data_IF_519614099856
#
_entry.id   IF_519614099856
#
_cell.length_a   1.000
_cell.length_b   1.000
_cell.length_c   1.000
_cell.angle_alpha   90.00
_cell.angle_beta   90.00
_cell.angle_gamma   90.00
#
_symmetry.space_group_name_H-M   'P 1'
#
loop_
_entity.id
_entity.type
_entity.pdbx_description
1 polymer ?
#
# COMPACT_ATOMS: atom_id res chain seq x y z
N UNK A 1 13.34 -21.86 -5.20
CA UNK A 1 12.36 -22.41 -4.88
C UNK A 1 11.41 -21.99 -5.51
N UNK A 2 9.91 -22.64 -5.58
CA UNK A 2 9.25 -22.30 -6.42
C UNK A 2 7.94 -21.75 -5.22
N UNK A 3 7.46 -20.16 -5.71
CA UNK A 3 6.33 -19.36 -4.88
C UNK A 3 5.32 -19.13 -5.50
N UNK A 4 4.18 -19.46 -4.71
CA UNK A 4 2.67 -19.21 -5.11
C UNK A 4 2.05 -17.77 -4.40
N UNK A 5 2.27 -16.66 -4.93
CA UNK A 5 2.10 -15.22 -4.82
C UNK A 5 0.21 -15.64 -5.06
N UNK A 6 -0.21 -15.15 -3.72
CA UNK A 6 -2.21 -14.86 -4.04
C UNK A 6 -2.64 -13.95 -3.37
N UNK A 7 -3.32 -13.37 -4.80
CA UNK A 7 -3.48 -11.92 -4.40
C UNK A 7 -5.02 -11.13 -4.92
N UNK A 8 -6.28 -10.33 -4.66
CA UNK A 8 -7.03 -10.49 -5.04
C UNK A 8 -7.10 -9.54 -6.46
N UNK A 9 -6.10 -8.65 -6.50
CA UNK A 9 -5.51 -8.07 -7.38
C UNK A 9 -3.81 -7.40 -7.90
N UNK A 10 -3.62 -7.69 -8.74
CA UNK A 10 -2.30 -7.83 -9.41
C UNK A 10 -2.31 -6.86 -11.03
N UNK A 11 -1.27 -6.66 -11.42
CA UNK A 11 -0.63 -6.36 -12.65
C UNK A 11 -1.38 -6.86 -13.72
N UNK A 12 -2.50 -6.19 -14.86
CA UNK A 12 -1.94 -4.70 -15.05
C UNK A 12 -2.93 -4.17 -14.26
N UNK A 13 -3.67 -4.02 -13.10
CA UNK A 13 -4.71 -3.69 -12.19
C UNK A 13 -3.95 -2.67 -11.59
N UNK A 14 -3.21 -1.94 -11.49
CA UNK A 14 -2.26 -0.96 -10.25
C UNK A 14 -2.99 0.07 -9.47
N UNK A 15 -4.27 0.70 -10.63
CA UNK A 15 -5.51 1.73 -10.04
C UNK A 15 -5.93 0.85 -8.87
N UNK A 16 -6.06 -0.05 -8.21
CA UNK A 16 -6.30 -0.47 -7.53
C UNK A 16 -5.54 -0.13 -6.18
N UNK A 17 -4.29 0.31 -6.21
CA UNK A 17 -3.78 1.15 -5.32
C UNK A 17 -2.57 0.56 -4.48
N UNK A 18 -2.27 0.12 -3.27
CA UNK A 18 -0.99 -0.07 -3.13
C UNK A 18 -0.90 -1.85 -3.08
N UNK A 19 -1.91 -2.60 -2.95
CA UNK A 19 -1.76 -4.01 -3.05
C UNK A 19 -1.04 -4.53 -4.15
N UNK A 20 -1.76 -4.20 -5.26
CA UNK A 20 -0.85 -4.54 -6.74
C UNK A 20 0.16 -4.14 -6.99
N UNK A 21 0.42 -2.93 -6.37
CA UNK A 21 1.82 -2.19 -6.55
C UNK A 21 2.84 -3.40 -6.19
N UNK A 22 2.73 -3.32 -4.31
CA UNK A 22 3.87 -4.11 -3.75
C UNK A 22 3.70 -5.32 -3.93
N UNK A 23 2.62 -5.86 -4.57
CA UNK A 23 2.86 -7.66 -4.90
C UNK A 23 3.45 -7.83 -6.02
N UNK A 24 3.49 -6.99 -6.86
CA UNK A 24 4.30 -7.23 -8.34
C UNK A 24 5.96 -6.49 -7.82
N UNK A 25 6.26 -5.59 -7.13
CA UNK A 25 7.77 -5.09 -6.78
C UNK A 25 8.41 -6.56 -6.24
N UNK A 26 7.61 -7.03 -5.42
CA UNK A 26 7.72 -7.70 -4.34
C UNK A 26 8.10 -9.39 -5.21
N UNK A 27 7.49 -9.78 -6.24
CA UNK A 27 6.99 -10.42 -7.33
C UNK A 27 8.33 -11.18 -7.80
N UNK A 28 8.63 -9.59 -8.57
CA UNK A 28 9.62 -9.80 -9.67
C UNK A 28 10.74 -9.64 -8.94
N UNK A 29 10.46 -8.91 -7.74
CA UNK A 29 12.09 -8.55 -7.18
C UNK A 29 12.99 -10.06 -6.23
N UNK A 30 12.04 -11.39 -6.26
CA UNK A 30 12.02 -12.16 -5.72
C UNK A 30 12.34 -13.25 -6.99
N UNK A 31 11.83 -13.36 -8.18
CA UNK A 31 12.13 -13.94 -9.31
C UNK A 31 13.52 -13.49 -10.07
N UNK A 32 14.09 -12.09 -9.80
CA UNK A 32 15.36 -11.56 -9.95
C UNK A 32 16.48 -12.34 -9.35
N UNK A 33 15.81 -12.67 -7.86
CA UNK A 33 16.99 -13.51 -7.40
C UNK A 33 17.13 -15.30 -7.48
N UNK A 34 16.38 -15.25 -8.91
CA UNK A 34 16.41 -16.60 -9.18
C UNK A 34 15.59 -17.96 -9.11
N UNK A 35 14.47 -17.48 -7.94
CA UNK A 35 13.21 -17.70 -7.63
C UNK A 35 12.00 -18.19 -8.97
N UNK A 36 11.27 -19.35 -8.77
CA UNK A 36 10.19 -19.39 -9.67
C UNK A 36 9.10 -18.67 -9.14
N UNK A 37 8.57 -17.29 -9.74
CA UNK A 37 6.92 -16.96 -8.81
C UNK A 37 6.37 -17.29 -9.93
N UNK A 38 4.56 -17.68 -9.36
CA UNK A 38 3.77 -17.46 -9.82
C UNK A 38 2.56 -16.70 -9.20
N UNK A 39 1.83 -16.14 -9.93
CA UNK A 39 0.86 -15.17 -9.16
C UNK A 39 -0.54 -15.43 -9.34
N UNK A 40 -1.18 -15.60 -8.18
CA UNK A 40 -2.50 -16.17 -8.55
C UNK A 40 -3.37 -15.04 -8.01
N UNK A 41 -4.26 -14.75 -8.97
CA UNK A 41 -5.68 -13.35 -8.85
C UNK A 41 -6.65 -13.54 -9.67
N UNK A 42 -7.39 -12.79 -9.36
CA UNK A 42 -8.61 -12.80 -10.15
C UNK A 42 -8.18 -11.78 -11.00
N UNK A 43 -9.39 -12.03 -12.76
CA UNK A 43 -9.06 -11.55 -13.70
C UNK A 43 -9.61 -10.29 -13.99
N UNK A 44 -10.71 -9.78 -13.06
CA UNK A 44 -11.16 -8.62 -13.06
C UNK A 44 -11.86 -7.78 -14.77
N UNK A 45 -11.88 -8.87 -15.23
CA UNK A 45 -12.48 -8.37 -16.65
C UNK A 45 -10.83 -8.14 -17.53
N UNK A 46 -10.20 -8.40 -17.59
CA UNK A 46 -8.81 -8.45 -18.29
C UNK A 46 -9.24 -8.55 -19.30
N UNK A 47 -10.08 -9.40 -20.11
CA UNK A 47 -10.62 -9.60 -21.61
C UNK A 47 -10.94 -8.10 -21.75
N UNK A 48 -12.06 -7.12 -21.20
CA UNK A 48 -12.75 -5.79 -21.77
C UNK A 48 -11.53 -4.75 -21.35
N UNK A 49 -10.35 -5.13 -21.05
CA UNK A 49 -9.38 -4.07 -20.79
C UNK A 49 -8.65 -3.70 -21.93
N UNK A 50 -8.33 -2.44 -21.97
CA UNK A 50 -7.92 -1.96 -23.47
C UNK A 50 -6.14 -1.89 -22.80
N UNK A 51 -5.43 -2.98 -24.07
CA UNK A 51 -3.91 -3.69 -23.86
C UNK A 51 -3.44 -3.03 -24.72
N UNK A 52 -1.54 -2.84 -24.46
CA UNK A 52 -1.25 -2.58 -25.73
C UNK A 52 -0.86 -3.50 -26.30
N UNK A 53 -0.72 -3.44 -27.77
CA UNK A 53 -0.16 -4.93 -28.64
C UNK A 53 0.92 -5.98 -27.84
N UNK A 54 1.43 -5.38 -27.21
CA UNK A 54 2.55 -6.19 -26.40
C UNK A 54 2.24 -6.85 -24.88
N UNK A 55 1.06 -6.01 -24.61
CA UNK A 55 0.32 -6.82 -23.12
C UNK A 55 -0.41 -7.71 -24.07
N UNK A 56 -1.01 -7.51 -25.03
CA UNK A 56 -2.28 -8.44 -25.66
C UNK A 56 -1.34 -9.99 -25.93
N UNK A 57 -0.15 -9.91 -26.79
CA UNK A 57 0.54 -11.08 -26.71
C UNK A 57 1.07 -11.49 -26.23
N UNK A 58 1.43 -11.44 -24.79
CA UNK A 58 2.22 -12.06 -23.73
C UNK A 58 0.68 -12.80 -22.65
N UNK A 59 -0.90 -12.71 -23.00
CA UNK A 59 -1.75 -13.26 -22.58
C UNK A 59 -1.95 -14.46 -23.25
N UNK A 60 -2.11 -15.58 -22.69
CA UNK A 60 -2.90 -16.77 -23.31
C UNK A 60 -3.46 -17.61 -22.25
N UNK A 61 -4.33 -18.25 -23.49
CA UNK A 61 -5.69 -18.77 -22.21
C UNK A 61 -5.00 -20.36 -21.54
N UNK A 62 -5.81 -20.10 -19.84
CA UNK A 62 -5.17 -21.57 -19.67
C UNK A 62 -6.62 -22.18 -19.14
N UNK A 63 -6.04 -23.20 -18.70
CA UNK A 63 -7.84 -23.75 -18.37
C UNK A 63 -8.72 -23.31 -16.79
N UNK A 64 -7.41 -22.24 -16.41
CA UNK A 64 -8.47 -21.99 -15.25
C UNK A 64 -8.48 -20.47 -15.26
N UNK A 65 -8.56 -19.54 -16.36
CA UNK A 65 -9.08 -18.61 -16.75
C UNK A 65 -7.75 -18.03 -18.01
N UNK A 66 -6.62 -17.00 -17.80
CA UNK A 66 -6.20 -16.07 -18.38
C UNK A 66 -4.72 -16.75 -17.82
N UNK A 67 -3.15 -16.29 -18.46
CA UNK A 67 -2.22 -16.31 -17.91
C UNK A 67 -1.28 -15.46 -18.50
N UNK A 68 -0.33 -15.10 -18.29
CA UNK A 68 0.54 -14.01 -18.36
C UNK A 68 1.81 -14.22 -18.15
N UNK A 69 2.76 -14.05 -18.56
CA UNK A 69 4.59 -14.13 -17.98
C UNK A 69 4.88 -12.96 -18.29
N UNK A 70 5.13 -12.57 -17.64
CA UNK A 70 6.47 -10.84 -17.41
C UNK A 70 7.41 -10.62 -16.20
N UNK A 71 8.40 -10.39 -16.80
CA UNK A 71 9.78 -9.48 -15.87
C UNK A 71 9.94 -11.39 -14.86
N UNK A 72 9.79 -12.41 -15.34
CA UNK A 72 10.23 -13.57 -14.95
C UNK A 72 8.89 -14.29 -14.26
N UNK A 73 8.17 -13.55 -13.84
CA UNK A 73 7.20 -13.77 -13.09
C UNK A 73 5.82 -14.63 -14.11
N UNK A 74 5.05 -15.73 -13.80
CA UNK A 74 4.29 -16.20 -14.16
C UNK A 74 2.71 -15.70 -13.20
N UNK A 75 1.82 -14.94 -14.23
CA UNK A 75 0.27 -14.66 -13.60
C UNK A 75 -0.80 -15.32 -14.06
N UNK A 76 -1.57 -16.05 -12.81
CA UNK A 76 -2.59 -16.72 -13.53
C UNK A 76 -3.82 -16.12 -12.95
N UNK A 77 -4.62 -15.54 -13.83
CA UNK A 77 -6.00 -14.65 -13.87
C UNK A 77 -6.73 -15.83 -13.50
N UNK A 78 -7.44 -16.20 -12.17
CA UNK A 78 -8.55 -16.74 -12.47
C UNK A 78 -10.00 -16.44 -12.58
N UNK A 79 -10.89 -17.11 -13.69
CA UNK A 79 -12.55 -16.69 -13.92
C UNK A 79 -13.18 -15.92 -12.97
N UNK A 80 -13.67 -14.61 -13.04
CA UNK A 80 -14.31 -14.14 -12.00
C UNK A 80 -16.04 -14.54 -12.71
N UNK A 81 -16.60 -15.14 -11.67
CA UNK A 81 -18.08 -15.18 -12.21
C UNK A 81 -19.05 -13.93 -11.54
N UNK A 82 -18.92 -13.66 -10.65
CA UNK A 82 -19.25 -12.66 -9.84
C UNK A 82 -18.23 -11.80 -8.58
N UNK A 83 -18.21 -10.18 -8.83
CA UNK A 83 -17.81 -9.59 -7.71
C UNK A 83 -18.95 -8.80 -6.87
N UNK A 84 -18.57 -8.17 -5.96
CA UNK A 84 -18.58 -7.32 -4.88
C UNK A 84 -17.53 -6.27 -4.87
N UNK A 85 -17.71 -5.17 -5.44
CA UNK A 85 -16.81 -4.52 -4.53
C UNK A 85 -15.42 -4.97 -5.43
N UNK A 86 -14.29 -4.82 -4.40
CA UNK A 86 -13.33 -5.58 -4.38
C UNK A 86 -13.08 -7.45 -3.47
N UNK A 87 -13.98 -7.96 -3.85
CA UNK A 87 -14.29 -9.20 -3.59
C UNK A 87 -14.89 -10.05 -4.87
N UNK A 88 -14.19 -10.99 -5.74
CA UNK A 88 -14.29 -11.69 -6.61
C UNK A 88 -14.39 -12.74 -6.08
N UNK A 89 -15.37 -13.96 -6.66
CA UNK A 89 -16.09 -15.17 -6.40
C UNK A 89 -15.28 -15.70 -8.05
N UNK A 90 -14.11 -16.94 -7.72
CA UNK A 90 -13.51 -17.64 -8.96
C UNK A 90 -13.74 -18.79 -8.45
N UNK A 91 -14.60 -19.74 -9.21
CA UNK A 91 -14.87 -21.54 -8.73
C UNK A 91 -13.46 -21.95 -9.19
N UNK A 92 -12.85 -21.51 -9.81
CA UNK A 92 -11.74 -22.41 -10.36
C UNK A 92 -10.71 -22.34 -9.50
N UNK A 93 -10.20 -21.36 -8.49
CA UNK A 93 -9.16 -21.84 -6.76
C UNK A 93 -8.92 -22.73 -6.60
N UNK A 94 -10.60 -23.85 -6.63
CA UNK A 94 -10.08 -25.13 -6.02
C UNK A 94 -9.61 -25.80 -6.74
N UNK A 95 -10.37 -26.07 -8.27
CA UNK A 95 -9.66 -26.84 -9.29
C UNK A 95 -7.99 -26.54 -9.32
N UNK A 96 -7.44 -25.36 -9.86
CA UNK A 96 -5.87 -24.32 -9.53
C UNK A 96 -5.62 -25.22 -8.41
N UNK A 97 -5.77 -25.76 -7.22
CA UNK A 97 -5.14 -25.71 -6.13
C UNK A 97 -4.96 -27.29 -6.04
N UNK A 98 -6.01 -28.28 -6.57
CA UNK A 98 -5.57 -29.58 -6.69
C UNK A 98 -5.13 -30.29 -7.46
N UNK A 99 -4.79 -29.51 -8.95
CA UNK A 99 -3.88 -29.42 -10.12
C UNK A 99 -2.32 -28.89 -10.14
N UNK A 100 -2.31 -27.96 -9.47
CA UNK A 100 -0.71 -27.46 -9.45
C UNK A 100 0.08 -26.72 -7.86
N UNK A 101 -0.86 -26.88 -6.78
CA UNK A 101 -0.75 -26.48 -5.86
C UNK A 101 1.00 -27.48 -5.09
N UNK A 102 0.73 -28.62 -5.58
CA UNK A 102 1.85 -29.61 -5.00
C UNK A 102 3.43 -28.98 -5.78
N UNK A 103 2.88 -28.56 -6.95
CA UNK A 103 4.40 -27.98 -7.25
C UNK A 103 5.27 -26.62 -7.12
N UNK A 104 4.68 -26.26 -5.47
CA UNK A 104 5.12 -25.04 -4.75
C UNK A 104 5.77 -25.18 -3.96
N UNK A 105 6.59 -24.95 -2.90
CA UNK A 105 7.38 -24.87 -1.99
C UNK A 105 6.45 -24.30 -0.99
N UNK A 106 6.35 -23.06 -1.25
CA UNK A 106 5.50 -22.39 -0.52
C UNK A 106 4.46 -21.58 -1.05
N UNK A 107 3.55 -20.93 0.01
CA UNK A 107 2.74 -19.83 -0.38
C UNK A 107 2.60 -18.61 0.31
N UNK A 108 2.41 -17.51 -0.56
CA UNK A 108 2.10 -15.96 0.39
C UNK A 108 0.95 -15.61 -0.32
N UNK A 109 0.33 -15.12 0.85
CA UNK A 109 -1.19 -14.87 0.55
C UNK A 109 -1.29 -13.22 1.04
N UNK A 110 -1.81 -12.77 0.51
CA UNK A 110 -1.62 -11.41 0.72
C UNK A 110 -3.15 -11.14 0.95
N UNK A 111 -3.67 -9.89 2.05
CA UNK A 111 -4.86 -9.44 1.75
C UNK A 111 -5.72 -10.23 3.08
N UNK A 112 -6.75 -9.90 3.35
CA UNK A 112 -8.28 -10.60 3.92
C UNK A 112 -9.19 -10.32 3.88
N UNK A 113 -10.50 -10.51 3.76
CA UNK A 113 -11.52 -10.20 3.39
C UNK A 113 -12.29 -10.58 1.92
N UNK A 114 -11.35 -11.72 1.19
CA UNK A 114 -11.62 -12.06 0.21
C UNK A 114 -11.50 -13.63 0.22
N UNK A 115 -11.76 -14.34 -1.28
CA UNK A 115 -12.22 -15.70 -1.36
C UNK A 115 -11.58 -16.43 -2.07
N UNK A 116 -10.42 -16.10 -2.91
CA UNK A 116 -9.22 -16.71 -3.06
C UNK A 116 -8.25 -17.16 -1.48
N UNK A 117 -7.93 -16.52 -0.58
CA UNK A 117 -6.90 -16.47 0.57
C UNK A 117 -7.39 -17.37 0.77
N UNK A 118 -8.77 -17.76 1.74
CA UNK A 118 -9.45 -19.41 2.58
C UNK A 118 -9.42 -20.20 1.69
N UNK A 119 -9.64 -20.64 0.48
CA UNK A 119 -9.70 -21.61 -0.36
C UNK A 119 -7.71 -22.18 -0.44
N UNK A 120 -6.68 -20.98 -1.05
CA UNK A 120 -5.51 -21.68 -0.67
C UNK A 120 -5.02 -22.07 -0.14
N UNK A 121 -5.55 -21.51 1.22
CA UNK A 121 -4.98 -21.46 2.66
C UNK A 121 -5.60 -22.90 3.47
N UNK A 122 -6.89 -22.94 3.23
CA UNK A 122 -6.85 -24.48 3.50
C UNK A 122 -6.46 -25.64 2.47
N UNK A 123 -6.07 -25.43 1.28
CA UNK A 123 -5.42 -26.52 0.50
C UNK A 123 -4.18 -26.89 0.43
N UNK A 124 -3.60 -25.56 1.52
CA UNK A 124 -1.67 -25.87 1.60
C UNK A 124 -2.29 -26.69 3.08
N UNK A 125 -2.84 -25.93 4.18
CA UNK A 125 -2.72 -27.12 5.23
C UNK A 125 -3.38 -28.69 4.92
N UNK A 126 -4.06 -28.71 3.91
CA UNK A 126 -4.16 -30.13 3.41
C UNK A 126 -3.08 -31.07 3.46
N UNK A 127 -2.40 -29.87 2.25
CA UNK A 127 -1.11 -30.60 2.02
C UNK A 127 0.19 -30.97 2.37
N UNK A 128 0.55 -30.21 3.57
CA UNK A 128 1.35 -29.64 4.34
C UNK A 128 2.02 -28.75 3.71
N UNK A 129 1.75 -27.93 2.69
CA UNK A 129 2.75 -26.48 2.04
C UNK A 129 2.43 -25.37 2.88
N UNK A 130 3.60 -25.23 3.51
CA UNK A 130 3.93 -23.88 4.27
C UNK A 130 3.30 -22.70 3.79
N UNK A 131 3.22 -21.41 4.24
CA UNK A 131 2.17 -20.55 3.91
C UNK A 131 2.34 -19.61 4.80
N UNK A 132 2.75 -17.98 4.25
CA UNK A 132 3.38 -16.88 4.85
C UNK A 132 1.77 -16.00 4.85
N UNK A 133 1.08 -15.41 5.80
CA UNK A 133 0.20 -15.03 5.79
C UNK A 133 0.60 -13.15 5.74
N UNK A 134 0.23 -12.30 4.85
CA UNK A 134 0.07 -10.82 4.91
C UNK A 134 -1.30 -10.20 4.73
N UNK A 135 -1.64 -9.56 6.19
CA UNK A 135 -3.39 -8.74 6.32
C UNK A 135 -2.63 -7.25 5.53
N UNK A 136 -2.08 -6.62 4.97
CA UNK A 136 -1.98 -5.44 4.57
C UNK A 136 -2.81 -4.58 5.49
N UNK A 137 -2.87 -4.62 6.76
CA UNK A 137 -3.72 -3.72 7.43
C UNK A 137 -5.19 -3.95 7.80
N UNK A 138 -5.82 -5.10 6.90
CA UNK A 138 -6.63 -5.80 7.00
C UNK A 138 -7.24 -6.20 8.34
N UNK A 139 -6.69 -6.68 9.46
CA UNK A 139 -6.81 -7.61 10.36
C UNK A 139 -7.77 -6.98 11.22
N UNK A 140 -7.40 -5.50 11.84
CA UNK A 140 -8.72 -4.78 12.56
C UNK A 140 -9.59 -4.28 11.62
N UNK A 141 -10.82 -4.72 11.82
CA UNK A 141 -12.50 -4.17 10.66
C UNK A 141 -12.54 -2.78 10.92
N UNK A 142 -11.85 -1.82 9.91
CA UNK A 142 -12.59 -0.11 10.62
C UNK A 142 -13.26 -0.29 8.71
N UNK A 143 -14.07 0.92 9.05
CA UNK A 143 -14.86 1.17 8.68
C UNK A 143 -15.79 0.39 7.56
N UNK A 144 -16.90 0.27 7.12
CA UNK A 144 -18.43 -0.23 6.52
C UNK A 144 -18.07 -1.84 6.89
N UNK A 145 -19.17 -2.64 7.03
CA UNK A 145 -19.58 -4.10 6.44
C UNK A 145 -19.26 -4.69 8.14
N UNK A 146 -18.77 -4.34 9.41
CA UNK A 146 -18.06 -4.85 10.29
C UNK A 146 -18.50 -6.26 10.63
N UNK A 147 -19.79 -6.41 10.68
CA UNK A 147 -20.27 -7.44 11.08
C UNK A 147 -19.84 -8.72 9.81
N UNK A 148 -20.03 -8.27 8.52
CA UNK A 148 -19.68 -9.21 7.69
C UNK A 148 -18.20 -9.78 7.63
N UNK A 149 -16.84 -8.60 8.20
CA UNK A 149 -15.41 -8.84 8.50
C UNK A 149 -15.87 -9.46 9.54
N UNK A 150 -15.90 -9.51 10.49
CA UNK A 150 -16.23 -10.27 11.99
C UNK A 150 -16.89 -11.90 11.68
N UNK A 151 -17.83 -12.00 11.00
CA UNK A 151 -18.31 -12.76 10.31
C UNK A 151 -16.89 -13.88 9.54
N UNK A 152 -16.54 -13.23 8.75
CA UNK A 152 -15.06 -13.45 7.64
C UNK A 152 -14.26 -14.29 8.87
N UNK A 153 -13.72 -13.36 9.68
CA UNK A 153 -12.74 -13.42 10.74
C UNK A 153 -13.13 -15.37 11.71
N UNK A 154 -14.18 -14.86 12.22
CA UNK A 154 -15.18 -16.36 12.68
C UNK A 154 -14.81 -17.16 11.73
N UNK A 155 -15.48 -17.46 10.61
CA UNK A 155 -15.08 -18.48 9.42
C UNK A 155 -14.03 -18.86 9.44
N UNK A 156 -13.38 -18.15 8.89
CA UNK A 156 -12.05 -18.11 7.53
C UNK A 156 -10.79 -17.33 7.99
N UNK A 157 -10.65 -16.37 8.88
CA UNK A 157 -9.90 -15.04 9.09
C UNK A 157 -9.11 -15.83 10.29
N UNK A 158 -9.08 -16.51 11.56
CA UNK A 158 -8.61 -16.84 12.41
C UNK A 158 -7.59 -17.79 12.30
N UNK A 159 -8.73 -19.56 11.77
CA UNK A 159 -7.66 -20.39 10.86
C UNK A 159 -6.92 -19.94 10.18
N UNK A 160 -6.87 -19.00 9.06
CA UNK A 160 -5.96 -18.81 7.76
C UNK A 160 -4.27 -18.18 8.79
N UNK A 161 -4.84 -17.45 10.23
CA UNK A 161 -3.81 -16.41 10.54
C UNK A 161 -3.08 -17.76 11.67
N UNK A 162 -3.88 -18.49 12.26
CA UNK A 162 -3.26 -19.45 13.30
C UNK A 162 -2.38 -20.91 12.92
N UNK A 163 -3.00 -21.09 11.46
CA UNK A 163 -2.30 -21.99 10.31
C UNK A 163 -1.22 -21.60 9.50
N UNK A 164 -1.22 -20.14 9.23
CA UNK A 164 0.38 -19.76 8.39
C UNK A 164 1.63 -19.86 9.50
N UNK A 165 2.31 -20.36 8.49
CA UNK A 165 4.09 -20.33 9.19
C UNK A 165 4.21 -18.90 10.04
N UNK A 166 4.33 -18.24 9.08
CA UNK A 166 4.54 -16.98 9.61
C UNK A 166 3.51 -15.46 9.21
N UNK A 167 3.11 -14.95 9.82
CA UNK A 167 2.06 -13.70 9.52
C UNK A 167 3.21 -12.36 9.30
N UNK A 168 3.35 -12.05 8.13
CA UNK A 168 4.27 -10.64 7.70
C UNK A 168 3.28 -9.23 8.61
N UNK A 169 3.52 -8.25 9.08
CA UNK A 169 2.95 -7.32 9.49
C UNK A 169 4.41 -5.65 9.07
N UNK A 170 3.29 -4.74 8.61
CA UNK A 170 4.50 -3.59 7.39
C UNK A 170 4.39 -2.61 8.74
N UNK A 171 4.40 -2.92 9.87
CA UNK A 171 4.29 -1.85 10.89
C UNK A 171 4.48 -2.19 12.39
N UNK A 172 5.31 -1.74 13.12
CA UNK A 172 4.65 -2.17 14.65
C UNK A 172 3.50 -1.85 15.25
N UNK A 173 2.59 -0.84 14.77
CA UNK A 173 1.52 -0.83 15.27
C UNK A 173 0.68 -2.37 14.48
N UNK A 174 0.81 -2.81 13.06
CA UNK A 174 0.15 -4.11 12.94
C UNK A 174 0.73 -5.09 13.25
N UNK A 175 1.68 -4.66 14.26
CA UNK A 175 2.56 -6.43 15.24
C UNK A 175 1.61 -6.10 16.49
N UNK A 176 1.77 -5.20 16.83
CA UNK A 176 0.69 -5.20 18.04
C UNK A 176 -0.70 -5.15 17.78
N UNK A 177 -1.30 -4.94 16.87
CA UNK A 177 -2.75 -5.22 16.64
C UNK A 177 -2.62 -6.82 16.67
N UNK A 178 -2.37 -7.53 15.16
CA UNK A 178 -1.95 -8.93 15.71
C UNK A 178 -2.22 -9.66 16.67
N UNK A 179 -1.14 -8.88 17.41
CA UNK A 179 -0.50 -9.48 18.96
C UNK A 179 -1.60 -9.65 19.95
N UNK A 180 -1.74 -8.35 19.79
CA UNK A 180 -3.33 -8.34 20.85
C UNK A 180 -4.59 -9.03 20.29
N UNK A 181 -4.89 -9.53 18.62
CA UNK A 181 -5.37 -10.26 18.55
C UNK A 181 -5.79 -12.31 18.15
N UNK A 182 -4.52 -12.28 18.92
CA UNK A 182 -4.05 -13.36 19.65
C UNK A 182 -3.20 -14.36 18.36
N UNK A 183 -2.30 -13.52 18.04
CA UNK A 183 -0.99 -13.93 17.13
C UNK A 183 0.27 -14.10 17.91
N UNK A 184 0.67 -15.42 17.53
CA UNK A 184 1.92 -15.34 18.95
C UNK A 184 2.80 -14.54 17.97
N UNK A 185 3.27 -13.82 18.80
CA UNK A 185 4.59 -12.51 18.65
C UNK A 185 5.56 -13.47 17.77
N UNK A 186 6.09 -14.56 17.95
CA UNK A 186 6.85 -15.67 17.45
C UNK A 186 6.85 -15.90 15.78
N UNK A 187 5.50 -15.90 15.46
CA UNK A 187 4.97 -16.20 14.38
C UNK A 187 5.16 -14.60 13.30
N UNK A 188 4.90 -13.28 14.02
CA UNK A 188 5.01 -11.85 13.37
C UNK A 188 5.73 -11.31 12.79
N UNK A 189 6.33 -11.41 11.60
CA UNK A 189 7.81 -10.64 11.14
C UNK A 189 7.28 -9.48 11.07
N UNK A 190 8.32 -8.41 11.50
CA UNK A 190 8.16 -7.25 10.59
C UNK A 190 8.93 -6.86 9.22
N UNK A 191 8.11 -6.64 8.47
CA UNK A 191 8.53 -6.70 7.02
C UNK A 191 8.36 -5.05 6.10
N UNK A 192 9.02 -4.30 5.94
CA UNK A 192 8.26 -2.78 5.24
C UNK A 192 8.10 -2.59 4.19
N UNK A 193 7.49 -1.82 3.32
CA UNK A 193 7.17 -1.93 1.98
C UNK A 193 8.46 -0.69 1.54
N UNK A 194 8.60 -1.71 -0.13
CA UNK A 194 9.66 -0.37 -0.55
C UNK A 194 8.95 0.69 -1.37
N UNK A 195 9.60 1.66 -2.09
CA UNK A 195 9.58 2.23 -3.19
C UNK A 195 9.91 1.92 -4.37
N UNK A 196 9.50 1.86 -5.35
CA UNK A 196 9.72 1.97 -6.83
C UNK A 196 9.68 3.12 -7.14
N UNK A 197 10.60 3.77 -7.28
CA UNK A 197 11.23 4.94 -8.19
C UNK A 197 11.11 5.15 -9.41
N UNK A 198 11.02 6.28 -10.33
CA UNK A 198 10.90 6.46 -11.62
C UNK A 198 12.38 6.24 -12.29
N UNK A 199 12.66 5.45 -12.90
CA UNK A 199 13.57 5.44 -14.25
C UNK A 199 13.89 6.86 -14.26
N UNK A 200 13.18 7.60 -14.73
CA UNK A 200 13.62 9.07 -15.10
C UNK A 200 12.62 10.46 -14.67
N UNK A 201 13.08 11.05 -13.83
CA UNK A 201 12.46 11.80 -13.06
C UNK A 201 11.34 13.00 -13.67
N UNK A 202 10.67 13.59 -13.61
CA UNK A 202 9.95 14.74 -14.22
C UNK A 202 10.82 15.49 -14.00
N UNK A 203 10.46 16.57 -15.05
CA UNK A 203 11.24 17.79 -15.09
C UNK A 203 10.04 18.45 -13.92
N UNK A 204 11.73 19.65 -13.05
CA UNK A 204 10.74 20.64 -12.08
C UNK A 204 10.10 21.59 -12.85
N UNK A 205 8.63 21.75 -12.06
CA UNK A 205 7.60 22.41 -12.31
C UNK A 205 7.05 21.78 -13.32
N UNK A 206 6.74 20.65 -13.90
CA UNK A 206 6.45 19.96 -14.90
C UNK A 206 4.12 19.65 -14.40
N UNK A 207 4.66 19.40 -12.87
CA UNK A 207 2.68 18.94 -12.28
C UNK A 207 2.14 21.07 -12.29
N UNK A 208 3.26 21.79 -11.63
CA UNK A 208 3.03 23.34 -11.54
C UNK A 208 2.21 23.71 -13.15
N UNK A 209 2.71 23.27 -14.10
CA UNK A 209 2.75 23.74 -15.48
C UNK A 209 1.21 23.56 -15.48
N UNK A 210 1.19 21.92 -15.79
CA UNK A 210 -0.15 21.26 -15.92
C UNK A 210 -1.24 21.73 -15.15
N UNK A 211 -1.07 22.19 -14.18
CA UNK A 211 -2.54 22.66 -13.14
C UNK A 211 -2.41 24.19 -12.67
N UNK A 212 -1.91 25.06 -13.31
CA UNK A 212 -1.67 26.13 -13.63
C UNK A 212 -1.32 26.93 -12.35
N UNK A 213 -0.20 25.87 -11.10
CA UNK A 213 -0.25 27.22 -10.25
C UNK A 213 1.34 27.80 -10.46
N UNK A 214 1.27 28.93 -9.26
CA UNK A 214 2.47 29.83 -10.00
C UNK A 214 3.69 29.37 -8.98
N UNK A 215 4.89 29.93 -9.62
CA UNK A 215 6.02 29.32 -8.97
C UNK A 215 6.60 29.49 -7.43
N UNK A 216 5.65 31.02 -7.01
CA UNK A 216 6.35 31.86 -5.76
C UNK A 216 4.86 31.11 -4.57
N UNK A 217 3.82 30.66 -5.29
CA UNK A 217 2.48 29.55 -4.50
C UNK A 217 3.49 28.45 -3.82
N UNK A 218 3.61 28.33 -2.33
CA UNK A 218 3.86 27.19 -1.81
C UNK A 218 2.95 25.99 -1.87
N UNK A 219 3.39 24.19 -1.86
CA UNK A 219 2.16 23.89 -2.49
C UNK A 219 2.33 23.03 -1.18
N UNK A 220 1.25 22.72 -0.49
CA UNK A 220 0.80 21.62 0.27
C UNK A 220 0.27 20.32 -0.45
N UNK A 221 0.87 19.54 -0.58
CA UNK A 221 0.34 18.17 -1.31
C UNK A 221 0.15 16.83 -0.35
N UNK A 222 -1.65 16.85 -0.75
CA UNK A 222 -2.13 15.53 -0.34
C UNK A 222 -2.44 14.65 -1.79
N UNK A 223 -2.34 13.44 -1.47
CA UNK A 223 -2.10 12.57 -2.88
C UNK A 223 -2.73 11.35 -2.51
N UNK A 224 -3.41 10.90 -2.71
CA UNK A 224 -4.16 9.45 -2.30
C UNK A 224 -5.56 9.31 -2.61
N UNK A 225 -6.43 8.36 -2.15
CA UNK A 225 -8.31 8.33 -2.27
C UNK A 225 -8.68 9.41 -1.37
N UNK A 226 -9.44 10.16 -1.94
CA UNK A 226 -10.19 11.17 -0.69
C UNK A 226 -10.98 10.05 -0.05
N UNK A 227 -10.66 9.99 0.97
CA UNK A 227 -11.52 8.63 1.83
C UNK A 227 -11.49 9.24 3.35
N UNK A 228 -12.69 9.05 4.35
CA UNK A 228 -12.85 9.57 5.80
C UNK A 228 -11.64 8.96 6.00
N UNK A 229 -11.08 7.70 6.02
CA UNK A 229 -10.19 6.79 6.81
C UNK A 229 -9.12 8.03 6.58
N UNK A 230 -8.39 8.79 5.15
CA UNK A 230 -7.14 9.37 5.07
C UNK A 230 -7.28 10.75 5.65
N UNK A 231 -8.46 11.09 6.16
CA UNK A 231 -8.70 12.36 6.77
C UNK A 231 -8.38 13.91 6.45
N UNK A 232 -8.96 14.25 5.02
CA UNK A 232 -8.88 14.95 3.66
C UNK A 232 -8.92 16.24 4.42
N UNK A 233 -10.78 16.07 5.49
CA UNK A 233 -10.89 17.30 6.18
C UNK A 233 -10.35 17.86 7.16
N UNK A 234 -9.53 17.04 7.84
CA UNK A 234 -8.45 17.62 8.97
C UNK A 234 -7.56 18.47 8.57
N UNK A 235 -6.86 17.98 7.28
CA UNK A 235 -5.97 18.63 6.38
C UNK A 235 -6.61 20.42 5.86
N UNK A 236 -7.82 19.76 5.55
CA UNK A 236 -8.09 21.16 5.43
C UNK A 236 -8.22 22.63 6.16
N UNK A 237 -8.98 21.83 7.06
CA UNK A 237 -9.10 22.67 8.29
C UNK A 237 -7.68 23.22 8.87
N UNK A 238 -6.77 22.64 9.15
CA UNK A 238 -5.80 22.80 9.72
C UNK A 238 -5.11 24.01 8.66
N UNK A 239 -4.83 23.27 7.27
CA UNK A 239 -4.76 24.68 6.20
C UNK A 239 -5.14 25.87 6.42
N UNK A 240 -6.67 25.92 6.58
CA UNK A 240 -7.24 27.21 6.68
C UNK A 240 -6.76 27.82 7.83
N UNK A 241 -6.79 27.11 9.00
CA UNK A 241 -6.29 28.13 9.97
C UNK A 241 -4.39 28.41 9.92
N UNK A 242 -3.58 27.64 9.02
CA UNK A 242 -2.37 28.26 8.34
C UNK A 242 -2.61 29.38 7.80
N UNK A 243 -3.51 29.59 7.20
CA UNK A 243 -3.80 30.97 5.77
C UNK A 243 -4.36 32.15 6.65
N UNK A 244 -5.31 32.00 7.59
CA UNK A 244 -5.50 32.39 9.02
C UNK A 244 -4.57 33.36 9.22
N UNK A 245 -3.45 32.25 9.82
CA UNK A 245 -2.26 33.43 10.84
C UNK A 245 -1.60 33.86 9.96
N UNK A 246 -1.42 33.14 8.54
CA UNK A 246 -0.26 34.07 7.96
C UNK A 246 -0.88 34.48 6.32
N UNK A 247 -1.93 35.83 6.65
CA UNK A 247 -2.29 36.43 5.58
C UNK A 247 -1.49 36.90 4.52
N UNK A 248 -1.89 36.84 3.24
CA UNK A 248 -0.41 37.21 2.58
C UNK A 248 0.17 36.23 1.82
N UNK A 249 0.51 35.20 2.86
CA UNK A 249 1.27 33.89 2.18
C UNK A 249 0.86 33.18 0.83
N UNK A 250 1.63 33.07 -0.35
CA UNK A 250 0.98 32.92 -1.55
C UNK A 250 0.82 30.85 -1.33
N UNK A 251 -0.29 30.40 -0.30
CA UNK A 251 -0.04 29.25 -0.22
C UNK A 251 -1.52 28.09 -1.06
N UNK A 252 -1.14 27.32 -1.60
CA UNK A 252 -2.17 25.83 -2.31
C UNK A 252 -2.22 25.25 -1.51
N UNK A 253 -3.83 24.40 -1.41
CA UNK A 253 -3.72 23.25 -0.75
C UNK A 253 -4.04 22.19 -2.22
N UNK A 254 -3.56 21.44 -2.20
CA UNK A 254 -3.48 20.15 -3.50
C UNK A 254 -4.25 19.15 -3.00
N UNK A 255 -5.52 18.70 -3.44
CA UNK A 255 -5.76 17.12 -3.23
C UNK A 255 -5.63 16.58 -4.60
N UNK A 256 -5.20 15.46 -4.95
CA UNK A 256 -4.59 14.80 -5.74
C UNK A 256 -4.97 12.99 -5.35
N UNK A 257 -6.12 13.00 -6.50
CA UNK A 257 -6.62 11.33 -6.20
C UNK A 257 -7.90 11.13 -6.46
N UNK A 258 -8.50 9.97 -6.88
CA UNK A 258 -9.84 9.40 -6.83
C UNK A 258 -10.09 9.85 -5.51
N UNK A 259 -11.85 10.32 -6.12
CA UNK A 259 -13.40 10.31 -4.93
C UNK A 259 -13.41 9.25 -4.24
N UNK A 260 -13.92 8.69 -3.20
CA UNK A 260 -14.60 7.69 -2.88
C UNK A 260 -15.80 8.27 -1.58
N UNK A 261 -16.75 7.88 -2.36
CA UNK A 261 -17.97 8.31 -1.66
C UNK A 261 -18.32 9.62 -1.93
N UNK A 262 -18.33 10.46 -2.49
CA UNK A 262 -18.17 11.74 -2.40
C UNK A 262 -17.60 13.01 -1.23
N UNK A 263 -16.47 12.34 -1.21
CA UNK A 263 -15.68 12.98 -0.36
C UNK A 263 -15.04 14.52 -0.64
N UNK A 264 -15.12 14.82 -1.58
CA UNK A 264 -14.35 15.66 -2.33
C UNK A 264 -15.78 17.01 -2.53
N UNK A 265 -17.22 16.62 -2.90
CA UNK A 265 -17.96 17.65 -2.41
C UNK A 265 -18.31 18.18 -0.96
N UNK A 266 -18.04 17.35 -0.25
CA UNK A 266 -18.15 17.48 1.41
C UNK A 266 -16.80 18.34 2.04
N UNK A 267 -15.73 18.11 0.73
CA UNK A 267 -14.30 19.18 1.45
C UNK A 267 -14.69 20.49 0.58
N UNK A 268 -15.24 20.44 -1.04
CA UNK A 268 -15.60 21.53 -1.53
C UNK A 268 -16.68 22.64 -0.13
N UNK A 269 -17.42 21.62 0.30
CA UNK A 269 -18.13 22.59 1.68
C UNK A 269 -17.64 23.47 2.73
N UNK A 270 -16.99 22.24 2.74
CA UNK A 270 -15.93 22.63 4.00
C UNK A 270 -14.92 24.19 3.44
N UNK A 271 -14.56 24.11 2.38
CA UNK A 271 -13.48 25.18 1.98
C UNK A 271 -14.66 26.15 1.72
N UNK A 272 -15.33 26.13 1.55
CA UNK A 272 -16.40 27.18 1.50
C UNK A 272 -16.70 28.36 2.72
N UNK A 273 -17.09 27.18 3.39
CA UNK A 273 -17.06 27.37 4.84
C UNK A 273 -15.75 28.41 5.40
N UNK A 274 -14.87 27.68 5.44
CA UNK A 274 -13.71 28.51 5.88
C UNK A 274 -13.24 29.61 4.89
N UNK A 275 -13.67 30.00 3.97
CA UNK A 275 -13.04 31.19 3.31
C UNK A 275 -11.81 30.80 2.67
N UNK A 276 -11.52 29.46 2.50
CA UNK A 276 -10.33 28.65 1.80
C UNK A 276 -10.92 27.73 0.19
N UNK A 277 -11.70 28.34 -0.25
CA UNK A 277 -11.95 27.79 -1.28
C UNK A 277 -11.17 27.97 -2.96
N UNK A 278 -10.95 29.08 -2.48
CA UNK A 278 -9.47 30.02 -3.95
C UNK A 278 -8.32 29.06 -3.62
N UNK A 279 -8.50 28.91 -2.59
CA UNK A 279 -6.62 28.30 -2.28
C UNK A 279 -6.69 26.49 -2.24
N UNK A 280 -7.76 26.24 -2.54
CA UNK A 280 -7.77 25.03 -2.63
C UNK A 280 -8.26 24.23 -3.88
N UNK A 281 -7.22 23.50 -4.30
CA UNK A 281 -7.25 22.97 -5.69
C UNK A 281 -7.55 21.41 -5.68
N UNK A 282 -8.34 20.93 -6.67
CA UNK A 282 -8.80 19.24 -6.86
C UNK A 282 -7.84 18.72 -8.14
N UNK A 283 -6.79 18.04 -8.21
CA UNK A 283 -6.57 17.58 -9.87
C UNK A 283 -7.18 15.90 -10.00
N UNK A 284 -8.12 15.67 -9.43
CA UNK A 284 -8.30 14.35 -9.91
C UNK A 284 -7.58 13.32 -9.49
N UNK A 285 -7.23 12.00 -10.03
CA UNK A 285 -6.13 10.74 -9.99
C UNK A 285 -5.17 11.52 -10.83
N UNK A 286 -4.20 11.22 -10.12
CA UNK A 286 -2.69 11.45 -10.93
C UNK A 286 -1.88 9.62 -10.75
N UNK A 287 -0.95 9.60 -12.06
CA UNK A 287 -0.59 8.64 -12.14
C UNK A 287 0.85 8.65 -12.85
N UNK A 288 1.41 7.38 -12.49
CA UNK A 288 2.84 7.35 -13.65
C UNK A 288 3.79 8.84 -13.67
N UNK A 289 4.11 9.45 -14.01
CA UNK A 289 5.06 10.80 -14.48
C UNK A 289 4.44 11.91 -13.70
N UNK A 290 2.76 11.92 -13.85
CA UNK A 290 2.35 12.91 -13.37
C UNK A 290 2.48 12.81 -11.69
N UNK A 291 2.27 11.45 -11.15
CA UNK A 291 2.14 11.14 -9.63
C UNK A 291 3.40 11.73 -8.96
N UNK A 292 4.92 11.54 -9.50
CA UNK A 292 5.95 11.74 -9.12
C UNK A 292 6.24 13.46 -9.42
N UNK A 293 5.50 14.25 -11.08
CA UNK A 293 6.08 15.67 -10.81
C UNK A 293 4.57 16.40 -9.80
N UNK A 294 3.79 15.86 -9.13
CA UNK A 294 3.19 15.72 -7.86
C UNK A 294 4.05 16.35 -6.50
N UNK A 295 4.68 15.22 -6.54
CA UNK A 295 5.84 14.66 -4.96
C UNK A 295 6.66 16.51 -5.39
N UNK A 296 7.38 16.16 -6.59
CA UNK A 296 8.71 17.01 -6.74
C UNK A 296 8.07 18.44 -6.84
N UNK A 297 7.33 18.94 -7.21
CA UNK A 297 6.79 20.19 -6.82
C UNK A 297 5.87 20.94 -5.76
N UNK A 298 5.78 19.77 -4.86
CA UNK A 298 5.23 20.12 -3.90
C UNK A 298 6.28 20.71 -3.00
N UNK A 299 5.67 21.57 -2.01
CA UNK A 299 6.61 22.52 -0.22
C UNK A 299 6.67 21.28 0.46
N UNK A 300 5.44 20.79 0.81
CA UNK A 300 5.51 19.70 1.75
C UNK A 300 4.29 18.90 1.10
N UNK A 301 4.15 17.39 1.58
CA UNK A 301 3.18 16.38 0.90
C UNK A 301 2.82 15.69 3.04
N UNK A 302 1.47 16.17 2.98
CA UNK A 302 0.34 15.51 4.19
C UNK A 302 0.21 14.30 4.03
N UNK A 303 -0.31 13.37 5.13
CA UNK A 303 -0.71 12.00 5.00
C UNK A 303 -1.27 11.87 6.34
N UNK A 304 -2.44 12.94 6.63
CA UNK A 304 -3.55 12.95 8.55
C UNK A 304 -4.21 11.76 8.57
N UNK A 305 -3.76 10.33 7.86
CA UNK A 305 -4.77 9.52 8.05
C UNK A 305 -4.88 9.03 9.21
N UNK A 306 -6.25 8.50 9.58
CA UNK A 306 -6.14 7.84 10.97
C UNK A 306 -5.63 6.70 11.52
N UNK A 307 -5.43 5.70 10.77
CA UNK A 307 -5.08 4.66 10.08
C UNK A 307 -4.13 4.25 9.05
N UNK A 308 -3.11 4.30 8.52
CA UNK A 308 -2.18 3.60 7.70
C UNK A 308 -1.34 2.87 7.97
N UNK A 309 -1.57 1.57 7.63
CA UNK A 309 -0.77 0.29 8.07
C UNK A 309 0.77 0.56 7.79
N UNK A 310 1.41 1.23 6.23
CA UNK A 310 2.97 1.69 6.26
C UNK A 310 2.69 3.65 5.83
N UNK A 311 1.70 3.86 4.55
CA UNK A 311 2.30 5.30 3.93
C UNK A 311 2.79 5.31 2.99
N UNK A 312 2.64 4.36 2.01
CA UNK A 312 3.35 4.38 0.93
C UNK A 312 3.42 5.49 -0.26
N UNK A 313 2.52 6.66 0.17
CA UNK A 313 2.35 7.61 -0.53
C UNK A 313 3.65 8.75 -0.02
N UNK A 314 3.44 8.54 1.46
CA UNK A 314 4.32 9.70 2.63
C UNK A 314 5.83 8.92 1.76
N UNK A 315 6.20 8.06 1.87
CA UNK A 315 7.61 7.03 1.21
C UNK A 315 7.85 7.53 -0.13
N UNK A 316 6.72 7.52 -0.96
CA UNK A 316 6.86 8.23 -2.70
C UNK A 316 7.76 9.57 -2.32
N UNK A 317 6.83 10.60 -1.41
CA UNK A 317 7.12 12.07 -1.13
C UNK A 317 8.38 12.17 -0.81
N UNK A 318 8.81 11.27 -0.04
CA UNK A 318 10.42 11.32 0.72
C UNK A 318 11.28 10.74 -0.38
N UNK A 319 11.03 9.66 -1.25
CA UNK A 319 11.62 9.47 -2.45
C UNK A 319 12.00 10.39 -3.60
N UNK A 320 11.01 11.13 -3.46
CA UNK A 320 11.07 12.40 -4.84
C UNK A 320 11.67 13.96 -4.19
N UNK A 321 12.20 13.69 -2.52
CA UNK A 321 12.89 14.75 -1.93
C UNK A 321 12.00 15.77 -1.33
N UNK A 322 10.72 15.08 -0.84
CA UNK A 322 9.69 16.18 -0.33
C UNK A 322 9.28 15.80 1.15
N UNK A 323 9.66 17.08 1.62
CA UNK A 323 9.44 16.97 3.38
C UNK A 323 8.20 16.38 3.16
N UNK A 324 7.94 15.50 4.53
CA UNK A 324 6.87 15.10 4.57
C UNK A 324 5.66 15.19 6.22
N UNK A 325 4.68 15.75 6.62
CA UNK A 325 3.64 15.63 7.70
C UNK A 325 2.75 14.60 7.61
N UNK A 326 3.28 13.77 8.38
CA UNK A 326 2.24 12.54 8.50
C UNK A 326 1.42 12.11 10.31
N UNK A 327 0.42 11.74 10.51
CA UNK A 327 -0.03 11.40 11.87
C UNK A 327 0.75 10.46 12.43
N UNK A 328 0.81 10.06 13.71
CA UNK A 328 1.14 9.07 14.76
C UNK A 328 0.65 7.52 14.27
N UNK A 329 -0.10 7.68 13.47
CA UNK A 329 -1.35 6.45 13.37
C UNK A 329 -0.47 6.03 11.69
N UNK A 330 0.04 6.53 11.28
CA UNK A 330 1.10 6.39 10.27
C UNK A 330 2.05 5.45 10.16
N UNK A 331 2.33 3.87 10.19
CA UNK A 331 2.99 2.97 10.29
C UNK A 331 4.47 3.08 9.75
N UNK A 332 4.54 4.12 8.74
CA UNK A 332 5.91 4.87 7.99
C UNK A 332 6.38 6.04 9.40
N UNK A 333 5.63 6.61 9.98
CA UNK A 333 6.35 7.60 10.90
C UNK A 333 7.31 7.55 12.17
N UNK A 334 7.70 6.55 12.19
CA UNK A 334 8.93 6.35 13.49
C UNK A 334 10.33 6.24 12.09
N UNK A 335 9.97 5.96 10.80
CA UNK A 335 11.41 6.23 9.68
C UNK A 335 11.31 7.26 9.30
N UNK A 336 10.33 8.33 9.80
CA UNK A 336 10.42 9.75 9.52
C UNK A 336 10.84 11.01 9.76
N UNK A 337 10.66 10.30 11.25
CA UNK A 337 10.46 11.70 12.66
C UNK A 337 11.94 12.22 12.79
N UNK A 338 11.59 13.34 12.76
CA UNK A 338 12.93 14.28 12.75
C UNK A 338 13.84 14.45 11.80
N UNK A 339 13.86 13.38 10.78
CA UNK A 339 14.63 13.24 9.66
C UNK A 339 14.18 13.99 8.39
N UNK A 340 13.10 12.83 7.38
CA UNK A 340 12.54 13.65 6.68
C UNK A 340 11.26 14.25 6.98
N UNK A 341 10.59 14.31 7.77
CA UNK A 341 9.29 14.30 8.74
C UNK A 341 8.93 15.27 9.58
N UNK A 342 7.57 15.41 9.72
CA UNK A 342 7.10 15.94 11.02
C UNK A 342 6.07 15.09 11.52
N UNK A 343 6.21 14.57 12.63
CA UNK A 343 4.94 13.35 13.11
C UNK A 343 4.15 13.96 14.39
N UNK A 344 2.82 14.25 13.73
CA UNK A 344 1.44 14.91 14.84
C UNK A 344 0.82 13.84 15.28
N UNK A 345 -0.33 14.91 16.09
CA UNK A 345 -0.98 13.89 16.77
C UNK A 345 -2.55 14.44 15.74
N UNK A 346 -3.03 12.84 15.62
CA UNK A 346 -4.33 13.39 14.85
C UNK A 346 -5.48 14.45 14.89
N UNK A 347 -4.84 15.75 15.23
CA UNK A 347 -5.68 17.02 15.42
C UNK A 347 -5.34 18.34 14.69
N UNK A 348 -6.27 19.07 14.44
CA UNK A 348 -6.26 20.12 13.50
C UNK A 348 -5.18 20.80 13.68
N UNK A 349 -5.34 21.29 14.76
CA UNK A 349 -4.01 22.12 15.43
C UNK A 349 -3.00 21.46 15.84
N UNK A 350 -2.43 20.56 15.72
CA UNK A 350 -0.93 20.18 15.82
C UNK A 350 -0.46 20.02 14.68
N UNK A 351 -1.15 20.04 13.59
CA UNK A 351 -1.38 19.57 11.88
C UNK A 351 -0.96 21.22 11.39
N UNK A 352 -1.86 22.03 11.99
CA UNK A 352 -1.65 23.30 11.62
C UNK A 352 0.00 23.60 12.02
N UNK A 353 0.02 23.57 13.03
CA UNK A 353 1.57 23.90 14.07
C UNK A 353 2.71 23.17 13.26
N UNK A 354 2.40 21.75 12.77
CA UNK A 354 3.88 20.91 11.99
C UNK A 354 3.77 21.67 10.67
N UNK A 355 2.37 22.27 9.82
CA UNK A 355 2.36 23.07 8.52
C UNK A 355 3.23 23.98 8.72
N UNK A 356 2.38 24.87 9.82
CA UNK A 356 2.96 26.52 10.01
C UNK A 356 4.73 26.28 9.91
N UNK A 357 5.26 25.32 10.71
CA UNK A 357 6.71 24.73 11.08
C UNK A 357 7.70 24.76 9.97
N UNK A 358 6.91 23.96 8.86
CA UNK A 358 7.77 23.62 7.86
C UNK A 358 7.64 24.10 6.90
N UNK A 359 6.29 25.00 6.80
CA UNK A 359 6.62 26.27 5.19
C UNK A 359 7.11 28.07 6.09
N UNK A 360 7.22 28.09 6.99
CA UNK A 360 7.79 29.19 7.41
C UNK A 360 9.41 29.21 7.97
N UNK A 361 9.43 27.98 8.59
CA UNK A 361 11.31 28.01 9.01
C UNK A 361 12.31 27.01 7.94
N UNK A 362 12.81 27.98 7.33
CA UNK A 362 13.64 27.90 6.13
C UNK A 362 14.82 26.75 6.69
N UNK A 363 15.29 27.03 7.85
CA UNK A 363 16.18 25.68 8.57
C UNK A 363 15.64 24.38 8.32
N UNK A 364 14.86 24.12 8.92
CA UNK A 364 13.63 23.14 9.14
C UNK A 364 13.90 22.92 7.79
N UNK A 365 13.12 23.10 6.96
CA UNK A 365 12.57 23.02 5.36
C UNK A 365 13.68 22.35 4.70
N UNK A 366 15.29 22.84 5.05
CA UNK A 366 16.56 22.45 4.40
C UNK A 366 16.48 21.12 5.06
N UNK A 367 16.67 21.14 6.22
CA UNK A 367 17.18 20.10 7.09
C UNK A 367 16.08 19.37 6.78
N UNK A 368 14.91 18.95 6.76
CA UNK A 368 13.97 18.30 6.26
C UNK A 368 13.66 17.52 4.59
N UNK A 369 14.49 18.34 3.68
CA UNK A 369 14.57 18.03 2.41
C UNK A 369 16.45 17.13 2.23
N UNK A 370 16.70 17.33 3.11
CA UNK A 370 18.64 16.49 3.13
C UNK A 370 17.88 14.82 3.88
N UNK A 371 17.37 15.30 4.78
CA UNK A 371 17.20 14.14 5.55
C UNK A 371 15.72 12.95 4.55
N UNK A 372 15.43 13.51 3.36
CA UNK A 372 14.56 12.51 2.51
C UNK A 372 15.66 11.54 1.97
N UNK A 373 16.97 12.09 1.33
CA UNK A 373 17.99 11.48 0.87
C UNK A 373 18.24 10.27 1.62
N UNK A 374 18.62 10.68 2.79
CA UNK A 374 19.14 9.79 3.60
C UNK A 374 17.98 8.60 3.92
N UNK A 375 16.70 9.10 4.27
CA UNK A 375 15.92 8.11 4.77
C UNK A 375 15.79 7.18 3.15
N UNK A 376 15.55 7.85 2.19
CA UNK A 376 15.15 7.15 0.30
C UNK A 376 16.36 5.96 0.64
N UNK A 377 17.54 6.10 1.43
CA UNK A 377 18.64 5.08 0.76
C UNK A 377 17.91 3.70 1.69
N UNK A 378 16.73 3.58 2.53
CA UNK A 378 16.19 2.82 2.86
C UNK A 378 14.81 2.39 3.00
N UNK A 379 14.15 2.65 1.57
CA UNK A 379 13.05 2.94 1.02
C UNK A 379 13.07 1.78 -0.21
N UNK A 380 14.42 1.40 -0.27
CA UNK A 380 14.21 0.03 -1.84
C UNK A 380 13.54 -1.03 -1.67
N UNK A 381 13.53 -1.67 -2.62
CA UNK A 381 12.97 -3.08 -1.90
C UNK A 381 13.68 -3.94 -1.98
N UNK A 382 15.12 -4.18 -2.27
CA UNK A 382 16.32 -5.11 -1.85
C UNK A 382 15.91 -5.53 -0.73
N UNK A 383 16.05 -4.86 0.28
CA UNK A 383 15.58 -5.27 1.78
C UNK A 383 14.51 -5.78 1.95
N UNK A 384 13.47 -5.55 2.28
CA UNK A 384 11.98 -6.09 1.52
C UNK A 384 12.59 -7.49 1.01
N UNK A 385 12.53 -7.59 -0.11
CA UNK A 385 12.93 -9.34 -0.94
C UNK A 385 13.91 -9.83 -0.33
N UNK A 386 15.20 -9.35 0.39
CA UNK A 386 16.12 -10.20 0.67
C UNK A 386 15.53 -10.76 2.69
N UNK A 387 14.36 -9.99 2.91
CA UNK A 387 13.72 -10.47 4.48
C UNK A 387 12.85 -11.30 3.91
N UNK A 388 12.22 -11.55 3.06
CA UNK A 388 11.35 -12.41 2.48
C UNK A 388 11.97 -13.58 1.98
N UNK A 389 13.08 -13.87 1.29
CA UNK A 389 13.48 -14.88 1.04
C UNK A 389 14.45 -15.56 2.06
N UNK A 390 14.62 -14.90 3.08
CA UNK A 390 15.28 -15.74 4.40
C UNK A 390 13.53 -16.44 5.28
N UNK A 391 12.82 -15.42 5.12
CA UNK A 391 11.45 -15.79 5.58
C UNK A 391 10.89 -17.35 4.83
N UNK A 392 11.16 -17.18 3.58
CA UNK A 392 10.92 -18.41 2.54
C UNK A 392 11.58 -19.61 3.11
N UNK A 393 12.87 -19.53 2.73
CA UNK A 393 13.58 -20.46 4.03
C UNK A 393 13.14 -21.13 4.81
N UNK A 394 13.24 -20.22 5.86
CA UNK A 394 13.30 -20.84 7.43
C UNK A 394 11.50 -21.34 7.47
N UNK A 395 10.60 -20.99 6.51
CA UNK A 395 9.20 -21.62 6.87
C UNK A 395 9.30 -23.08 5.98
N UNK A 396 9.98 -23.28 4.78
CA UNK A 396 10.13 -24.28 4.28
C UNK A 396 11.07 -25.35 4.73
N UNK A 397 12.15 -25.12 5.67
CA UNK A 397 13.56 -25.96 6.08
C UNK A 397 12.46 -26.55 7.74
N UNK A 398 11.72 -25.52 8.29
CA UNK A 398 10.76 -26.21 9.46
C UNK A 398 9.75 -27.08 9.53
N UNK A 399 9.00 -27.64 8.69
CA UNK A 399 8.63 -27.86 7.76
C UNK A 399 9.31 -29.23 7.10
N UNK A 400 10.25 -29.12 6.49
CA UNK A 400 10.99 -30.45 6.32
C UNK A 400 11.87 -31.40 7.58
N UNK A 401 11.19 -30.46 8.61
CA UNK A 401 12.19 -31.55 9.78
C UNK A 401 10.65 -31.75 10.57
N UNK A 402 9.39 -32.51 10.88
CA UNK A 402 8.21 -32.48 12.09
C UNK A 402 9.20 -33.41 12.84
N UNK A 403 9.58 -32.89 13.97
CA UNK A 403 10.24 -33.47 15.10
C UNK A 403 11.10 -33.28 15.86
N UNK A 404 11.83 -32.00 15.87
CA UNK A 404 12.57 -31.82 16.45
C UNK A 404 12.14 -30.00 17.57
N UNK A 405 11.21 -30.30 18.36
CA UNK A 405 10.80 -28.90 19.65
C UNK A 405 11.16 -29.33 20.74
N UNK A 406 12.63 -29.14 20.92
CA UNK A 406 12.97 -29.48 22.34
C UNK A 406 12.94 -28.41 22.91
N UNK A 407 11.80 -28.17 24.38
CA UNK A 407 11.79 -26.51 24.77
C UNK A 407 12.97 -26.38 25.34
N UNK A 408 13.40 -24.92 25.32
CA UNK A 408 14.19 -24.05 25.54
C UNK A 408 14.18 -23.75 26.96
N UNK A 409 15.16 -24.11 28.30
CA UNK A 409 14.88 -24.15 29.72
C UNK A 409 15.11 -22.99 29.54
#
# INVERSE_FOLDING_TARGET
>A
MRILNVTETYAPFLEFGGPPVKVRALAEGIARKGHQVTVLTADWGLEKREATQQEEKARERSPFGWRRRQNDVEAIYLSTWLHYRQVSWNPAVKRYCRARLANFDIAHIFGLYDLLAPAVASACRKRAIPYVLEPIGMFIPIVRNLWLKQMYHRVWGRRMLQGAAAVVATSEQEIEELAAGGIPRAKIVMRRNGVEAPESWPEPGAFRKKFGIPGEVQVVLFLGRLSAKKSPDLLLRAFAEVKKRFEGMPLRLVFAGPDEGGVKTQLEQIAAQLDAGADVQFCGPVFGPDKWAAYRDADVFVLPSQNENFGNTAAEAVASGTPVIVTEQCGIAPLLANEAGLVVRHEVQDLAEGLAHVLTDKELGRHLKTGCAKVTMNLGWEGPVHEMQSLYAKCVSREARPGEIKPVE
#
